data_IF_736460489036
#
_entry.id   IF_736460489036
#
_cell.length_a   1.000
_cell.length_b   1.000
_cell.length_c   1.000
_cell.angle_alpha   90.00
_cell.angle_beta   90.00
_cell.angle_gamma   90.00
#
_symmetry.space_group_name_H-M   'P 1'
#
loop_
_entity.id
_entity.type
_entity.pdbx_description
1 polymer ?
#
# COMPACT_ATOMS: atom_id res chain seq x y z
N UNK A 1 -22.18 -23.66 -33.34
CA UNK A 1 -20.94 -23.19 -34.66
C UNK A 1 -19.77 -23.44 -33.94
N UNK A 2 -19.29 -23.73 -34.53
CA UNK A 2 -17.82 -24.06 -34.98
C UNK A 2 -16.81 -23.27 -34.92
N UNK A 3 -15.79 -23.07 -34.11
CA UNK A 3 -14.20 -22.67 -34.94
C UNK A 3 -13.27 -22.02 -33.38
N UNK A 4 -12.00 -22.94 -33.66
CA UNK A 4 -10.97 -23.44 -32.93
C UNK A 4 -9.55 -22.10 -33.23
N UNK A 5 -8.97 -21.84 -32.63
CA UNK A 5 -7.16 -21.58 -32.69
C UNK A 5 -6.81 -21.71 -31.99
N UNK A 6 -5.71 -22.94 -32.12
CA UNK A 6 -4.80 -23.31 -30.66
C UNK A 6 -3.46 -22.60 -31.57
N UNK A 7 -2.89 -21.82 -30.76
CA UNK A 7 -1.43 -21.34 -31.21
C UNK A 7 -0.06 -21.75 -30.02
N UNK A 8 0.52 -23.05 -30.54
CA UNK A 8 1.92 -23.25 -29.88
C UNK A 8 3.32 -22.39 -31.05
N UNK A 9 4.00 -22.14 -30.29
CA UNK A 9 5.09 -21.79 -30.90
C UNK A 9 6.32 -22.12 -29.78
N UNK A 10 7.16 -23.18 -30.27
CA UNK A 10 8.55 -23.43 -30.01
C UNK A 10 9.74 -23.12 -30.44
N UNK A 11 10.69 -23.60 -29.54
CA UNK A 11 12.09 -23.37 -29.74
C UNK A 11 12.83 -22.55 -30.41
N UNK A 12 14.30 -21.95 -30.17
CA UNK A 12 15.25 -22.75 -29.81
C UNK A 12 17.09 -21.89 -29.27
N UNK A 13 17.37 -22.93 -28.27
CA UNK A 13 18.98 -22.62 -28.03
C UNK A 13 19.76 -21.56 -28.31
N UNK A 14 21.22 -21.52 -27.61
CA UNK A 14 22.19 -21.55 -28.13
C UNK A 14 23.60 -21.65 -26.72
N UNK A 15 24.38 -21.96 -26.71
CA UNK A 15 25.22 -21.79 -25.55
C UNK A 15 26.47 -21.32 -26.07
N UNK A 16 27.73 -20.96 -24.77
CA UNK A 16 28.63 -20.44 -25.15
C UNK A 16 29.07 -20.68 -23.75
N UNK A 17 30.64 -21.08 -23.48
CA UNK A 17 31.03 -21.40 -22.39
C UNK A 17 32.43 -20.59 -22.70
N UNK A 18 33.13 -19.69 -21.71
CA UNK A 18 34.85 -19.24 -21.69
C UNK A 18 34.77 -19.27 -20.46
N UNK A 19 35.99 -20.56 -20.41
CA UNK A 19 36.82 -20.71 -19.24
C UNK A 19 38.29 -19.09 -19.23
N UNK A 20 38.00 -18.39 -17.99
CA UNK A 20 39.03 -17.49 -17.95
C UNK A 20 39.98 -17.76 -16.57
N UNK A 21 40.73 -18.60 -15.97
CA UNK A 21 42.05 -18.02 -15.18
C UNK A 21 42.71 -16.91 -15.07
N UNK A 22 42.22 -15.90 -14.46
CA UNK A 22 43.50 -14.80 -14.08
C UNK A 22 43.28 -14.92 -12.57
N UNK A 23 44.90 -14.66 -12.11
CA UNK A 23 45.09 -15.16 -10.59
C UNK A 23 45.98 -14.02 -10.74
N UNK A 24 45.08 -13.08 -10.21
CA UNK A 24 45.72 -11.46 -9.54
C UNK A 24 45.56 -11.46 -8.17
N UNK A 25 46.54 -12.07 -7.31
CA UNK A 25 46.30 -11.89 -5.76
C UNK A 25 46.81 -10.09 -5.49
N UNK A 26 45.65 -9.49 -4.80
CA UNK A 26 45.67 -8.00 -4.50
C UNK A 26 46.27 -7.70 -3.50
N UNK A 27 47.65 -6.97 -3.34
CA UNK A 27 48.06 -6.54 -1.83
C UNK A 27 47.30 -6.31 -0.86
N UNK A 28 47.24 -6.36 0.53
CA UNK A 28 46.40 -6.34 1.66
C UNK A 28 45.66 -5.13 1.71
N UNK A 29 44.57 -4.43 1.22
CA UNK A 29 44.24 -2.64 1.22
C UNK A 29 43.98 -2.79 2.64
N UNK A 30 44.52 -1.95 3.42
CA UNK A 30 44.05 -1.84 4.91
C UNK A 30 42.80 -1.20 5.31
N UNK A 31 42.14 -1.93 6.55
CA UNK A 31 40.16 -2.19 6.43
C UNK A 31 39.93 -0.10 6.33
N UNK A 32 39.33 -0.37 5.09
CA UNK A 32 38.97 1.22 4.95
C UNK A 32 37.51 0.93 5.85
N UNK A 33 37.66 2.05 6.80
CA UNK A 33 36.43 2.08 7.78
C UNK A 33 35.37 2.67 7.17
N UNK A 34 34.29 1.46 6.24
CA UNK A 34 33.40 2.39 6.06
C UNK A 34 32.71 2.47 7.20
N UNK A 35 32.53 4.03 7.29
CA UNK A 35 32.06 5.00 7.48
C UNK A 35 30.59 4.83 6.65
N UNK A 36 29.59 3.84 7.64
CA UNK A 36 28.30 3.96 7.51
C UNK A 36 27.62 4.70 7.41
N UNK A 37 27.51 5.48 6.39
CA UNK A 37 26.59 6.67 6.60
C UNK A 37 25.14 6.07 6.49
N UNK A 38 24.82 6.48 7.96
CA UNK A 38 22.94 6.56 8.03
C UNK A 38 22.78 7.62 7.01
N UNK A 39 21.65 7.01 6.58
CA UNK A 39 20.71 7.65 5.45
C UNK A 39 20.15 8.69 6.43
N UNK A 40 20.38 10.39 5.68
CA UNK A 40 19.67 11.06 6.60
C UNK A 40 18.10 10.68 6.81
N UNK A 41 17.82 10.74 7.50
CA UNK A 41 16.20 10.78 7.66
C UNK A 41 15.36 11.51 6.52
N UNK A 42 14.46 11.05 5.87
CA UNK A 42 13.78 11.50 5.10
C UNK A 42 13.10 12.84 5.53
N UNK A 43 13.65 13.80 4.91
CA UNK A 43 12.96 15.06 5.45
C UNK A 43 11.60 15.38 5.24
N UNK A 44 10.56 14.42 5.51
CA UNK A 44 9.42 14.81 5.90
C UNK A 44 8.77 13.81 6.70
N UNK A 45 9.07 12.99 7.40
CA UNK A 45 8.41 12.20 7.95
C UNK A 45 7.85 12.62 9.24
N UNK A 46 8.39 14.31 9.65
CA UNK A 46 7.91 14.42 11.20
C UNK A 46 6.36 14.79 10.76
N UNK A 47 6.19 15.83 9.32
CA UNK A 47 4.61 15.89 9.08
C UNK A 47 3.51 14.66 9.12
N UNK A 48 4.14 13.39 9.25
CA UNK A 48 3.10 12.58 8.50
C UNK A 48 2.31 12.05 10.34
N UNK A 49 3.07 11.73 11.27
CA UNK A 49 2.29 11.74 12.29
C UNK A 49 1.26 12.43 12.76
N UNK A 50 0.09 11.82 13.61
CA UNK A 50 -1.03 12.47 13.99
C UNK A 50 -1.76 11.76 13.34
N UNK A 51 -3.28 12.56 13.81
CA UNK A 51 -4.39 12.15 12.96
C UNK A 51 -4.63 12.92 11.61
N UNK A 52 -5.64 12.02 10.83
CA UNK A 52 -6.04 12.22 9.65
C UNK A 52 -7.46 12.29 9.43
N UNK A 53 -8.31 12.72 8.86
CA UNK A 53 -9.13 12.45 8.03
C UNK A 53 -9.51 12.89 6.68
N UNK A 54 -10.67 11.79 5.92
CA UNK A 54 -10.83 12.75 4.52
C UNK A 54 -11.78 11.39 3.35
N UNK A 55 -12.22 11.52 2.65
CA UNK A 55 -12.74 10.66 1.56
C UNK A 55 -12.17 10.00 0.65
N UNK A 56 -13.05 8.96 0.35
CA UNK A 56 -12.46 7.90 -0.83
C UNK A 56 -13.46 7.58 -1.88
N UNK A 57 -13.17 7.22 -2.92
CA UNK A 57 -14.03 6.55 -4.26
C UNK A 57 -13.45 5.24 -4.41
N UNK A 58 -14.08 4.25 -4.17
CA UNK A 58 -14.39 2.83 -5.39
C UNK A 58 -15.35 2.10 -5.87
N UNK A 59 -14.74 1.00 -6.23
CA UNK A 59 -16.15 0.30 -7.20
C UNK A 59 -17.36 -0.19 -6.32
N UNK A 60 -16.96 -0.18 -4.81
CA UNK A 60 -17.90 0.02 -3.59
C UNK A 60 -19.27 1.27 -3.18
N UNK A 61 -18.14 1.97 -3.15
CA UNK A 61 -18.97 3.39 -3.21
C UNK A 61 -17.97 4.70 -2.61
N UNK A 62 -18.84 5.78 -2.11
CA UNK A 62 -18.28 6.63 -1.77
C UNK A 62 -17.67 6.27 0.08
N UNK A 63 -16.75 6.54 0.49
CA UNK A 63 -16.22 6.69 1.92
C UNK A 63 -15.71 7.88 2.73
N UNK A 64 -15.50 7.65 3.53
CA UNK A 64 -14.75 8.64 4.50
C UNK A 64 -13.74 7.45 5.66
N UNK A 65 -12.57 7.90 5.33
CA UNK A 65 -11.55 7.31 6.12
C UNK A 65 -10.78 8.29 7.43
N UNK A 66 -10.26 7.50 7.94
CA UNK A 66 -9.80 8.01 9.12
C UNK A 66 -8.64 7.47 9.71
N UNK A 67 -7.44 8.12 10.67
CA UNK A 67 -6.87 7.46 10.16
C UNK A 67 -5.51 7.98 11.73
N UNK A 68 -5.43 7.37 12.49
CA UNK A 68 -4.11 7.82 13.90
C UNK A 68 -2.69 7.27 13.34
N UNK A 69 -1.31 8.00 12.53
CA UNK A 69 -0.26 7.74 12.69
C UNK A 69 0.62 7.61 13.02
N UNK A 70 1.53 6.87 13.85
CA UNK A 70 2.85 6.68 14.05
C UNK A 70 4.34 7.01 13.43
N UNK A 71 5.04 7.34 13.25
CA UNK A 71 6.00 7.21 12.37
C UNK A 71 7.29 7.62 12.91
N UNK A 72 8.07 6.33 12.61
CA UNK A 72 9.34 5.94 13.05
C UNK A 72 10.62 6.05 11.79
N UNK A 73 11.20 6.05 12.12
CA UNK A 73 12.20 6.91 10.73
C UNK A 73 11.26 6.56 9.26
N UNK A 74 11.46 5.63 8.68
CA UNK A 74 10.63 5.31 7.37
C UNK A 74 9.16 4.65 7.74
N UNK A 75 9.26 4.14 8.64
CA UNK A 75 7.88 3.35 8.97
C UNK A 75 7.12 4.14 9.31
N UNK A 76 5.95 3.18 8.85
CA UNK A 76 4.54 3.71 9.55
C UNK A 76 3.98 2.78 10.19
N UNK A 77 2.85 3.00 11.42
CA UNK A 77 1.69 2.40 11.77
C UNK A 77 0.89 3.14 12.04
N UNK A 78 -0.42 2.37 12.46
CA UNK A 78 -0.89 3.18 12.83
C UNK A 78 -2.57 2.47 13.33
N UNK A 79 -4.19 3.03 13.63
CA UNK A 79 -5.28 2.94 13.33
C UNK A 79 -6.20 3.03 12.41
N UNK A 80 -7.03 2.69 12.05
CA UNK A 80 -7.71 2.98 10.86
C UNK A 80 -9.01 2.83 10.97
N UNK A 81 -9.85 3.95 10.44
CA UNK A 81 -11.21 3.71 10.30
C UNK A 81 -11.70 3.69 8.90
N UNK A 82 -13.16 2.92 8.31
CA UNK A 82 -13.38 3.56 7.25
C UNK A 82 -15.15 3.62 7.89
N UNK A 83 -15.78 4.16 7.39
CA UNK A 83 -17.12 4.57 7.59
C UNK A 83 -17.91 4.68 5.76
N UNK A 84 -18.55 4.58 5.47
CA UNK A 84 -19.79 5.04 4.45
C UNK A 84 -19.98 6.69 4.05
N UNK A 85 -20.11 6.96 3.66
CA UNK A 85 -20.61 8.54 2.84
C UNK A 85 -21.74 8.86 3.23
N UNK A 86 -22.52 7.90 3.34
CA UNK A 86 -24.02 7.91 3.50
C UNK A 86 -24.25 6.34 4.01
N UNK A 87 -24.46 6.03 4.92
CA UNK A 87 -25.25 4.83 5.84
C UNK A 87 -26.17 4.46 5.42
N UNK A 88 -27.60 4.77 4.25
CA UNK A 88 -28.69 4.63 4.16
C UNK A 88 -28.95 4.48 3.12
N UNK A 89 -27.83 4.55 2.08
CA UNK A 89 -28.18 4.64 0.37
C UNK A 89 -28.26 3.31 -0.31
N UNK A 90 -27.94 1.95 0.54
CA UNK A 90 -28.13 0.64 0.34
C UNK A 90 -27.21 0.42 -0.69
N UNK A 91 -26.05 0.72 -1.12
CA UNK A 91 -24.86 0.64 -1.36
C UNK A 91 -24.35 -0.38 -1.01
N UNK A 92 -22.97 -1.43 -1.46
CA UNK A 92 -22.15 -2.36 -0.98
C UNK A 92 -21.38 -0.81 -0.12
N UNK A 93 -20.73 0.04 0.05
CA UNK A 93 -20.45 0.94 0.88
C UNK A 93 -20.98 1.34 1.99
N UNK A 94 -22.57 1.26 1.90
CA UNK A 94 -23.67 1.45 2.96
C UNK A 94 -23.19 0.16 4.20
N UNK A 95 -22.37 -1.15 3.43
CA UNK A 95 -22.45 -2.19 4.50
C UNK A 95 -21.66 -2.57 4.69
N UNK A 96 -20.42 -2.37 3.63
CA UNK A 96 -18.74 -2.69 4.01
C UNK A 96 -18.36 -1.80 4.51
N UNK A 97 -18.26 -0.44 4.54
CA UNK A 97 -17.28 0.23 4.75
C UNK A 97 -17.48 0.61 6.64
N UNK A 98 -18.30 0.22 7.61
CA UNK A 98 -18.12 -0.12 8.81
C UNK A 98 -17.68 -0.61 9.67
N UNK A 99 -15.92 0.11 9.14
CA UNK A 99 -14.74 -0.98 9.87
C UNK A 99 -13.93 -0.42 10.52
N UNK A 100 -13.19 -0.78 11.64
CA UNK A 100 -11.92 -0.61 12.35
C UNK A 100 -10.82 -1.24 11.96
N UNK A 101 -10.05 -1.03 11.75
CA UNK A 101 -8.40 -1.53 11.10
C UNK A 101 -7.05 -1.25 11.27
N UNK A 102 -6.07 -1.89 10.77
CA UNK A 102 -5.03 -0.79 11.10
C UNK A 102 -4.33 -0.45 9.87
N UNK A 103 -3.04 0.76 9.86
CA UNK A 103 -2.05 1.30 8.91
C UNK A 103 -0.92 0.66 8.95
N UNK A 104 0.00 0.14 8.03
CA UNK A 104 1.22 0.16 8.60
C UNK A 104 1.60 0.69 6.63
N UNK A 105 3.10 0.89 6.87
CA UNK A 105 3.83 1.47 5.08
C UNK A 105 5.59 1.65 6.01
N UNK A 106 5.25 2.16 4.22
CA UNK A 106 6.96 2.89 4.39
C UNK A 106 6.78 4.22 3.87
N UNK A 107 7.45 5.38 4.23
CA UNK A 107 8.07 6.95 3.34
C UNK A 107 9.34 6.62 3.13
N UNK A 108 9.52 6.86 1.72
CA UNK A 108 10.81 6.96 0.63
C UNK A 108 10.56 8.51 -0.08
N UNK A 109 11.58 9.77 0.49
CA UNK A 109 11.66 10.77 -0.27
C UNK A 109 9.94 11.50 0.23
N UNK A 110 9.23 11.84 -0.63
CA UNK A 110 8.11 12.56 -1.08
C UNK A 110 6.88 11.46 -0.92
N UNK A 111 7.54 9.82 -1.50
CA UNK A 111 6.59 8.87 -1.55
C UNK A 111 5.71 7.88 -0.07
N UNK A 112 4.98 7.56 -0.16
CA UNK A 112 4.47 6.54 0.45
C UNK A 112 4.01 5.47 -0.07
N UNK A 113 4.03 4.56 0.45
CA UNK A 113 3.73 2.80 0.80
C UNK A 113 2.76 2.76 1.65
N UNK A 114 1.68 2.02 1.40
CA UNK A 114 0.57 1.73 2.42
C UNK A 114 -0.20 0.29 2.78
N UNK A 115 -0.33 -0.24 3.84
CA UNK A 115 -1.24 -1.36 3.34
C UNK A 115 -2.24 -0.88 4.78
N UNK A 116 -3.62 -1.19 4.38
CA UNK A 116 -4.65 -1.19 5.18
C UNK A 116 -5.10 -2.69 5.74
N UNK A 117 -5.09 -3.31 6.90
CA UNK A 117 -6.17 -4.43 7.13
C UNK A 117 -7.21 -3.69 8.06
N UNK A 118 -8.57 -4.27 7.27
CA UNK A 118 -9.64 -3.90 8.15
C UNK A 118 -10.44 -5.46 8.67
N UNK A 119 -10.49 -5.75 9.18
CA UNK A 119 -10.78 -7.56 9.92
C UNK A 119 -12.04 -7.20 10.01
N UNK A 120 -12.50 -8.50 9.70
CA UNK A 120 -13.95 -9.17 10.05
C UNK A 120 -14.55 -8.51 11.42
N UNK A 121 -15.43 -7.68 11.75
CA UNK A 121 -16.24 -6.63 12.66
C UNK A 121 -16.87 -7.82 13.49
N UNK A 122 -17.62 -6.91 14.74
CA UNK A 122 -18.80 -7.21 15.51
C UNK A 122 -19.91 -7.16 14.92
N UNK A 123 -20.83 -7.44 16.58
CA UNK A 123 -21.57 -6.97 16.45
C UNK A 123 -22.17 -5.56 16.36
N UNK A 124 -23.53 -5.40 15.29
CA UNK A 124 -23.61 -3.78 15.03
C UNK A 124 -23.11 -3.60 13.50
N UNK A 125 -22.03 -3.82 13.01
CA UNK A 125 -21.46 -4.09 11.83
C UNK A 125 -22.05 -5.16 10.97
N UNK A 126 -23.05 -4.23 9.36
CA UNK A 126 -23.59 -4.60 8.44
C UNK A 126 -23.05 -5.75 8.37
N UNK A 127 -21.58 -6.26 7.73
CA UNK A 127 -21.15 -7.03 6.89
C UNK A 127 -20.20 -7.44 7.87
N UNK A 128 -20.41 -8.16 9.03
CA UNK A 128 -19.48 -8.27 10.56
C UNK A 128 -18.40 -9.58 9.62
N UNK A 129 -18.67 -10.73 9.20
CA UNK A 129 -17.90 -11.89 8.68
C UNK A 129 -16.82 -11.13 7.30
N UNK A 130 -16.67 -9.63 6.84
CA UNK A 130 -16.19 -9.59 5.41
C UNK A 130 -14.81 -8.88 6.09
N UNK A 131 -13.79 -9.20 5.52
CA UNK A 131 -12.35 -8.44 5.79
C UNK A 131 -12.12 -7.56 4.47
N UNK A 132 -11.73 -6.36 4.78
CA UNK A 132 -10.98 -5.51 3.49
C UNK A 132 -9.57 -5.28 3.85
N UNK A 133 -8.88 -5.72 2.73
CA UNK A 133 -7.57 -5.41 2.70
C UNK A 133 -7.13 -4.71 1.37
N UNK A 134 -5.97 -3.45 1.62
CA UNK A 134 -6.00 -2.59 0.22
C UNK A 134 -4.75 -1.99 0.75
N UNK A 135 -4.27 -1.73 -0.13
CA UNK A 135 -2.65 -1.31 -0.50
C UNK A 135 -2.64 0.19 -1.38
N UNK A 136 -2.31 1.11 -0.78
CA UNK A 136 -2.70 2.44 -0.74
C UNK A 136 -0.96 3.01 -1.22
N UNK A 137 -1.00 3.89 -2.40
CA UNK A 137 0.41 4.84 -2.86
C UNK A 137 -0.02 6.18 -3.49
N UNK A 138 0.90 6.86 -2.50
CA UNK A 138 1.16 8.60 -3.26
C UNK A 138 2.52 8.76 -3.45
N UNK A 139 2.81 9.49 -4.50
CA UNK A 139 4.21 10.01 -5.03
C UNK A 139 4.44 10.97 -4.35
N UNK A 140 3.57 12.32 -4.19
CA UNK A 140 3.53 13.59 -3.82
C UNK A 140 3.13 13.72 -2.29
N UNK A 141 2.98 13.52 -1.12
CA UNK A 141 2.95 13.36 0.14
C UNK A 141 3.41 14.93 0.64
N UNK A 142 2.23 16.06 0.96
CA UNK A 142 2.52 17.25 2.08
C UNK A 142 2.10 16.92 3.33
N UNK A 143 2.37 17.99 3.95
CA UNK A 143 2.24 17.97 5.86
C UNK A 143 1.01 17.74 6.06
N UNK A 144 -0.01 18.78 5.39
CA UNK A 144 -1.71 18.83 5.54
C UNK A 144 -1.77 17.84 4.39
N UNK A 145 -1.68 17.17 3.41
CA UNK A 145 -2.63 16.54 2.65
C UNK A 145 -2.21 15.33 1.97
N UNK A 146 -2.78 14.42 1.79
CA UNK A 146 -2.16 13.14 1.27
C UNK A 146 -3.35 12.99 -0.16
N UNK A 147 -3.15 12.79 -1.38
CA UNK A 147 -3.81 12.17 -2.43
C UNK A 147 -3.20 10.79 -2.71
N UNK A 148 -4.08 9.53 -2.38
CA UNK A 148 -3.55 8.27 -3.09
C UNK A 148 -4.49 7.65 -3.83
N UNK A 149 -3.72 6.70 -4.43
CA UNK A 149 -4.50 5.84 -5.06
C UNK A 149 -4.60 4.38 -4.40
N UNK A 150 -4.87 3.11 -4.49
CA UNK A 150 -5.23 1.73 -3.29
C UNK A 150 -5.82 0.97 -4.97
N UNK A 151 -5.47 -0.03 -4.08
CA UNK A 151 -6.16 -1.99 -4.84
C UNK A 151 -6.16 -2.54 -3.79
N UNK A 152 -7.29 -3.24 -3.71
CA UNK A 152 -7.27 -4.62 -2.73
C UNK A 152 -8.35 -5.90 -2.57
N UNK A 153 -9.12 -5.90 -1.86
CA UNK A 153 -9.93 -7.60 -1.73
C UNK A 153 -10.86 -6.70 -0.51
N UNK A 154 -12.35 -6.85 -0.97
CA UNK A 154 -13.35 -7.57 0.14
C UNK A 154 -13.96 -8.70 -0.14
N UNK A 155 -13.24 -9.60 1.15
CA UNK A 155 -14.03 -11.09 1.07
C UNK A 155 -15.05 -11.33 0.50
N UNK A 156 -15.79 -10.42 0.78
CA UNK A 156 -17.61 -10.38 0.43
C UNK A 156 -17.43 -10.06 -0.73
N UNK A 157 -17.27 -9.12 -1.59
CA UNK A 157 -17.54 -8.42 -3.02
C UNK A 157 -16.12 -8.59 -3.82
N UNK A 158 -15.04 -9.03 -3.51
CA UNK A 158 -14.20 -9.21 -4.00
C UNK A 158 -13.13 -8.25 -4.61
N UNK A 159 -12.08 -8.00 -5.55
CA UNK A 159 -11.05 -7.08 -5.65
C UNK A 159 -11.84 -5.79 -5.85
N UNK A 160 -10.77 -4.87 -5.33
CA UNK A 160 -11.15 -3.20 -5.20
C UNK A 160 -9.46 -2.81 -5.97
N UNK A 161 -10.23 -2.28 -7.44
CA UNK A 161 -9.47 -1.41 -8.20
C UNK A 161 -9.54 -0.32 -8.83
N UNK A 162 -8.68 0.64 -8.82
CA UNK A 162 -9.15 1.85 -8.77
C UNK A 162 -9.79 2.76 -8.06
N UNK A 163 -9.29 2.47 -6.41
CA UNK A 163 -10.23 3.06 -5.57
C UNK A 163 -9.02 4.09 -5.44
N UNK A 164 -9.46 5.40 -4.66
CA UNK A 164 -8.46 6.47 -4.36
C UNK A 164 -9.30 6.93 -3.13
N UNK A 165 -8.18 7.99 -2.57
CA UNK A 165 -8.62 9.02 -1.70
C UNK A 165 -8.14 10.48 -1.40
N UNK A 166 -8.57 11.15 -0.94
CA UNK A 166 -8.09 12.17 -0.03
C UNK A 166 -8.39 12.83 1.21
N UNK A 167 -6.99 12.82 1.86
CA UNK A 167 -6.72 12.95 3.36
C UNK A 167 -6.17 14.22 3.52
N UNK A 168 -6.90 15.27 5.08
CA UNK A 168 -6.22 16.51 5.20
C UNK A 168 -5.84 15.84 6.89
N UNK A 169 -4.45 16.48 7.31
CA UNK A 169 -4.50 16.38 8.98
C UNK A 169 -5.52 17.06 9.81
N UNK A 170 -5.69 16.62 10.69
CA UNK A 170 -6.58 16.93 11.73
C UNK A 170 -5.86 17.64 12.87
#
# INVERSE_FOLDING_TARGET
MISAARGAAAAAALALCAFGCGSNTPAPTAPTTTTTTTPAPPANTAGLAGAWSGTGMDPQGPERLSWMLTVSGSAISGTAALAPLNAADGTCASCHKFKAGTVTGTVSGSAIAMKFVFPAGGDGVPTPMCTIIFEASASAVASDRIEATYTGDDTCEGPIVGGNFVMTRN
#
